data_IF_031319417948
#
_entry.id   IF_031319417948
#
_cell.length_a   1.000
_cell.length_b   1.000
_cell.length_c   1.000
_cell.angle_alpha   90.00
_cell.angle_beta   90.00
_cell.angle_gamma   90.00
#
_symmetry.space_group_name_H-M   'P 1'
#
loop_
_entity.id
_entity.type
_entity.pdbx_description
1 polymer ?
#
# COMPACT_ATOMS: atom_id res chain seq x y z
N UNK A 1 -22.84 13.00 -44.56
CA UNK A 1 -22.45 12.91 -43.55
C UNK A 1 -21.76 11.39 -43.47
N UNK A 2 -20.48 11.57 -44.65
CA UNK A 2 -19.75 10.23 -44.21
C UNK A 2 -17.78 10.56 -43.59
N UNK A 3 -17.68 12.13 -43.78
CA UNK A 3 -16.54 13.16 -43.31
C UNK A 3 -16.59 13.04 -41.48
N UNK A 4 -17.90 13.09 -40.86
CA UNK A 4 -17.62 13.67 -39.68
C UNK A 4 -17.26 12.01 -39.22
N UNK A 5 -17.98 10.92 -39.52
CA UNK A 5 -17.74 9.78 -38.76
C UNK A 5 -15.81 9.14 -38.59
N UNK A 6 -15.06 9.55 -40.25
CA UNK A 6 -13.78 9.22 -40.16
C UNK A 6 -13.03 10.05 -39.10
N UNK A 7 -13.12 11.37 -38.88
CA UNK A 7 -12.47 12.41 -37.76
C UNK A 7 -12.70 11.69 -36.43
N UNK A 8 -13.82 11.14 -36.06
CA UNK A 8 -14.14 10.39 -34.61
C UNK A 8 -13.42 9.15 -34.28
N UNK A 9 -13.38 8.47 -35.21
CA UNK A 9 -12.41 7.17 -35.07
C UNK A 9 -10.51 7.69 -35.33
N UNK A 10 -10.14 8.55 -36.02
CA UNK A 10 -8.93 9.00 -35.83
C UNK A 10 -8.52 9.33 -34.51
N UNK A 11 -9.61 10.30 -33.88
CA UNK A 11 -9.51 11.06 -32.68
C UNK A 11 -9.50 9.66 -31.60
N UNK A 12 -10.50 8.88 -31.62
CA UNK A 12 -10.28 8.05 -30.47
C UNK A 12 -9.52 6.88 -31.04
N UNK A 13 -8.78 6.35 -32.31
CA UNK A 13 -7.20 5.68 -31.80
C UNK A 13 -6.04 6.23 -31.77
N UNK A 14 -6.23 7.64 -31.86
CA UNK A 14 -5.29 8.70 -31.47
C UNK A 14 -5.22 8.64 -29.83
N UNK A 15 -6.20 8.78 -29.12
CA UNK A 15 -6.41 8.43 -27.60
C UNK A 15 -5.96 7.53 -27.10
N UNK A 16 -6.68 6.24 -27.64
CA UNK A 16 -6.06 4.71 -27.42
C UNK A 16 -4.12 4.73 -27.54
N UNK A 17 -4.03 5.62 -28.46
CA UNK A 17 -2.53 5.09 -28.90
C UNK A 17 -1.41 6.07 -27.90
N UNK A 18 -2.45 7.58 -27.68
CA UNK A 18 -1.10 7.98 -26.30
C UNK A 18 -1.38 8.04 -25.24
N UNK A 19 -2.78 6.51 -24.81
CA UNK A 19 -2.88 5.86 -23.73
C UNK A 19 -1.27 4.80 -23.51
N UNK A 20 -0.96 4.66 -24.72
CA UNK A 20 0.20 3.71 -24.72
C UNK A 20 1.52 3.70 -25.16
N UNK A 21 1.76 5.07 -25.12
CA UNK A 21 3.08 5.36 -25.73
C UNK A 21 3.94 5.60 -25.03
N UNK A 22 3.77 6.50 -23.01
CA UNK A 22 4.35 6.78 -22.27
C UNK A 22 4.54 5.14 -21.29
N UNK A 23 5.10 3.75 -21.68
CA UNK A 23 5.52 2.92 -21.05
C UNK A 23 7.08 3.36 -20.64
N UNK A 24 7.38 3.66 -19.44
CA UNK A 24 8.43 3.69 -18.84
C UNK A 24 8.82 2.34 -18.88
N UNK A 25 10.22 2.38 -19.57
CA UNK A 25 11.14 1.11 -19.08
C UNK A 25 10.35 0.11 -18.01
N UNK A 26 9.79 -1.11 -18.22
CA UNK A 26 9.47 -1.42 -16.94
C UNK A 26 10.35 -2.02 -15.93
N UNK A 27 11.68 -1.99 -16.17
CA UNK A 27 12.61 -2.28 -15.46
C UNK A 27 13.16 -0.95 -14.18
N UNK A 28 12.92 0.19 -14.95
CA UNK A 28 13.37 1.30 -14.51
C UNK A 28 11.90 1.61 -13.77
N UNK A 29 10.98 1.52 -13.95
CA UNK A 29 9.47 1.77 -13.20
C UNK A 29 9.37 0.97 -11.42
N UNK A 30 10.55 -0.28 -12.18
CA UNK A 30 9.75 -1.33 -10.93
C UNK A 30 11.48 -1.25 -9.93
N UNK A 31 12.46 -1.00 -10.59
CA UNK A 31 13.32 -0.56 -9.50
C UNK A 31 13.19 1.02 -8.78
N UNK A 32 11.98 1.95 -9.65
CA UNK A 32 12.15 2.72 -8.62
C UNK A 32 10.87 2.56 -7.32
N UNK A 33 9.92 2.30 -7.78
CA UNK A 33 8.74 1.26 -6.85
C UNK A 33 9.70 0.92 -5.72
N UNK A 34 10.41 -0.21 -6.16
CA UNK A 34 11.01 -1.21 -5.34
C UNK A 34 12.03 -0.20 -4.43
N UNK A 35 12.73 0.34 -4.68
CA UNK A 35 13.88 1.20 -3.92
C UNK A 35 13.02 1.97 -3.15
N UNK A 36 11.87 2.80 -3.18
CA UNK A 36 10.99 3.73 -2.29
C UNK A 36 10.23 3.15 -1.22
N UNK A 37 9.96 1.45 -2.08
CA UNK A 37 9.23 0.47 -0.65
C UNK A 37 10.18 0.00 0.25
N UNK A 38 11.42 -0.66 -0.65
CA UNK A 38 12.16 -0.84 0.63
C UNK A 38 12.94 0.64 2.20
N UNK A 39 13.14 1.46 1.52
CA UNK A 39 13.44 2.97 1.84
C UNK A 39 12.00 3.32 3.07
N UNK A 40 10.89 2.93 2.57
CA UNK A 40 9.97 3.33 3.32
C UNK A 40 9.65 2.08 4.67
N UNK A 41 10.00 0.93 4.30
CA UNK A 41 10.18 -0.30 5.25
C UNK A 41 11.02 -0.25 6.29
N UNK A 42 12.31 0.26 5.54
CA UNK A 42 13.27 0.03 6.56
C UNK A 42 13.21 1.78 7.59
N UNK A 43 12.43 2.61 7.01
CA UNK A 43 12.49 3.88 7.61
C UNK A 43 11.21 2.92 8.55
N UNK A 44 10.03 2.84 8.64
CA UNK A 44 9.34 2.32 9.40
C UNK A 44 9.80 1.36 10.65
N UNK A 45 11.01 0.44 10.62
CA UNK A 45 11.45 -0.64 11.35
C UNK A 45 11.89 0.34 11.95
N UNK A 46 12.50 1.41 11.91
CA UNK A 46 13.45 2.15 12.47
C UNK A 46 12.83 2.87 13.39
N UNK A 47 11.55 3.49 13.31
CA UNK A 47 10.73 4.06 13.70
C UNK A 47 10.27 3.43 14.92
N UNK A 48 9.80 2.36 14.87
CA UNK A 48 9.24 1.35 15.81
C UNK A 48 10.02 0.10 16.46
N UNK A 49 11.18 0.05 15.96
CA UNK A 49 12.30 -0.69 16.84
C UNK A 49 12.65 -0.38 18.22
N UNK A 50 12.02 -1.02 19.37
CA UNK A 50 12.46 -1.12 20.79
C UNK A 50 13.61 -0.44 20.69
N UNK A 51 14.52 -1.28 20.33
CA UNK A 51 16.02 -0.77 20.13
C UNK A 51 16.19 0.40 19.99
N UNK A 52 15.57 0.94 19.26
CA UNK A 52 15.41 2.65 18.77
C UNK A 52 15.29 3.66 19.99
N UNK A 53 13.98 2.92 20.87
CA UNK A 53 13.16 4.06 21.55
C UNK A 53 13.77 3.88 23.03
N UNK A 54 14.26 2.99 23.47
CA UNK A 54 15.09 2.78 24.46
C UNK A 54 16.44 3.28 24.52
N UNK A 55 17.46 2.94 23.76
CA UNK A 55 19.01 3.86 23.01
C UNK A 55 18.63 5.07 23.13
N UNK A 56 17.85 5.93 22.62
CA UNK A 56 17.80 7.36 22.66
C UNK A 56 17.48 7.93 23.89
N UNK A 57 17.57 7.96 24.91
CA UNK A 57 17.24 8.14 26.41
C UNK A 57 18.59 8.41 26.69
N UNK A 58 19.43 7.77 26.69
CA UNK A 58 20.53 7.27 27.33
C UNK A 58 21.62 8.32 26.51
N UNK A 59 22.21 9.40 27.61
CA UNK A 59 23.36 10.67 26.91
C UNK A 59 24.40 9.90 26.46
N UNK A 60 24.64 9.00 25.84
CA UNK A 60 26.06 8.88 25.46
C UNK A 60 25.51 7.19 24.52
N UNK A 61 25.75 7.97 23.42
CA UNK A 61 25.73 7.03 22.21
C UNK A 61 26.80 6.20 22.73
N UNK A 62 26.36 4.92 23.38
CA UNK A 62 27.62 4.08 22.80
C UNK A 62 27.85 3.38 21.48
N UNK A 63 28.73 2.90 20.50
CA UNK A 63 29.00 2.81 19.79
C UNK A 63 28.10 1.32 19.02
N UNK A 64 27.01 1.87 18.30
CA UNK A 64 25.69 1.13 18.23
C UNK A 64 25.83 -0.10 16.51
N UNK A 65 25.83 -0.95 16.69
CA UNK A 65 25.73 -1.98 15.58
C UNK A 65 24.61 -2.48 16.05
N UNK A 66 23.50 -2.08 16.84
CA UNK A 66 22.23 -2.89 17.28
C UNK A 66 21.04 -2.57 15.83
N UNK A 67 21.66 -1.28 15.61
CA UNK A 67 20.25 -0.66 14.87
C UNK A 67 20.90 -0.66 13.35
N UNK A 68 22.19 -1.19 12.82
CA UNK A 68 22.60 -2.08 11.92
C UNK A 68 21.96 -3.11 11.50
N UNK A 69 21.49 -3.86 12.48
CA UNK A 69 21.07 -5.34 12.36
C UNK A 69 19.57 -5.00 11.48
N UNK A 70 18.81 -3.86 12.12
CA UNK A 70 17.73 -3.75 10.77
C UNK A 70 17.54 -3.35 9.70
N UNK A 71 18.59 -3.06 9.02
CA UNK A 71 19.02 -2.85 7.73
C UNK A 71 19.52 -3.82 6.74
N UNK A 72 19.24 -3.89 5.89
CA UNK A 72 20.15 -4.55 5.36
C UNK A 72 21.42 -5.19 4.76
N UNK A 73 22.07 -6.28 4.73
CA UNK A 73 23.72 -5.66 4.80
C UNK A 73 24.03 -5.24 3.63
N UNK A 74 25.36 -4.49 3.21
CA UNK A 74 25.79 -4.45 2.12
C UNK A 74 25.58 -4.49 0.66
N UNK A 75 24.79 -3.69 -0.06
CA UNK A 75 24.95 -4.61 -1.46
C UNK A 75 23.61 -5.31 -1.86
N UNK A 76 23.02 -5.73 -0.42
CA UNK A 76 21.44 -6.52 -0.49
C UNK A 76 20.50 -5.50 -0.58
N UNK A 77 19.12 -6.49 -1.39
CA UNK A 77 18.36 -5.32 -1.38
C UNK A 77 17.02 -6.85 -0.81
N UNK A 78 15.91 -6.22 -0.66
CA UNK A 78 14.81 -6.66 0.02
C UNK A 78 14.29 -7.43 -0.95
N UNK A 79 13.52 -8.61 -0.87
CA UNK A 79 13.24 -9.50 -2.04
C UNK A 79 11.46 -9.09 -2.73
N UNK A 80 10.90 -8.31 -3.31
CA UNK A 80 10.21 -7.53 -3.32
C UNK A 80 9.94 -8.34 -5.10
N UNK A 81 8.72 -8.33 -4.63
CA UNK A 81 7.55 -9.21 -5.95
C UNK A 81 6.37 -7.67 -6.55
N UNK A 82 6.84 -6.93 -7.44
CA UNK A 82 5.92 -6.31 -8.01
C UNK A 82 5.53 -6.69 -8.93
N UNK A 83 3.95 -6.33 -9.04
CA UNK A 83 2.90 -6.49 -10.35
C UNK A 83 1.97 -5.80 -10.39
N UNK A 84 1.57 -5.32 -11.39
CA UNK A 84 0.08 -4.22 -11.53
C UNK A 84 -0.61 -4.69 -11.14
N UNK A 85 -1.67 -4.57 -10.59
CA UNK A 85 -3.01 -4.52 -9.98
C UNK A 85 -3.97 -4.39 -10.62
N UNK A 86 -4.91 -5.33 -10.90
CA UNK A 86 -6.69 -4.99 -11.51
C UNK A 86 -7.14 -4.33 -10.84
N UNK A 87 -6.78 -3.60 -9.06
CA UNK A 87 -7.61 -2.85 -8.67
C UNK A 87 -7.64 -1.30 -9.74
N UNK A 88 -8.19 -0.21 -9.27
CA UNK A 88 -8.42 0.94 -9.87
C UNK A 88 -8.25 1.91 -8.92
N UNK A 89 -7.62 2.78 -8.91
CA UNK A 89 -7.16 4.05 -8.01
C UNK A 89 -8.59 4.80 -8.72
N UNK A 90 -9.06 5.88 -7.78
CA UNK A 90 -10.29 6.87 -8.16
C UNK A 90 -9.57 8.16 -9.10
N UNK A 91 -8.48 8.17 -8.82
CA UNK A 91 -7.35 8.98 -9.97
C UNK A 91 -7.10 8.41 -11.04
N UNK A 92 -7.60 8.44 -12.08
CA UNK A 92 -7.39 7.57 -13.29
C UNK A 92 -5.92 7.82 -14.19
N UNK A 93 -5.09 8.79 -13.54
CA UNK A 93 -3.64 9.00 -13.67
C UNK A 93 -2.37 7.85 -12.70
N UNK A 94 -3.21 7.60 -11.85
CA UNK A 94 -1.93 6.92 -11.19
C UNK A 94 -2.49 5.12 -11.32
N UNK A 95 -1.57 4.32 -11.67
CA UNK A 95 -1.53 2.98 -11.84
C UNK A 95 -1.02 2.20 -10.28
N UNK A 96 -1.81 1.24 -10.54
CA UNK A 96 -2.13 0.65 -8.80
C UNK A 96 -1.23 -0.57 -8.80
N UNK A 97 0.33 -1.01 -8.40
CA UNK A 97 1.05 -2.25 -8.02
C UNK A 97 0.83 -2.80 -6.85
N UNK A 98 0.49 -3.66 -7.34
CA UNK A 98 0.16 -4.44 -5.92
C UNK A 98 2.28 -5.12 -5.45
N UNK A 99 2.36 -5.32 -4.41
CA UNK A 99 4.24 -5.43 -3.51
C UNK A 99 3.70 -6.95 -3.11
N UNK A 100 4.65 -7.89 -3.27
CA UNK A 100 4.64 -9.09 -2.15
C UNK A 100 5.93 -8.68 -1.46
N UNK A 101 6.22 -8.67 -0.77
CA UNK A 101 7.22 -8.87 0.30
C UNK A 101 7.32 -10.14 0.99
N UNK A 102 8.64 -10.77 0.08
CA UNK A 102 9.02 -12.92 1.18
C UNK A 102 9.75 -12.73 1.95
N UNK A 103 9.20 -12.07 3.24
CA UNK A 103 9.01 -12.47 4.42
C UNK A 103 10.54 -10.96 4.41
N UNK A 104 11.60 -10.93 5.65
CA UNK A 104 12.48 -10.57 5.42
C UNK A 104 13.91 -11.21 4.82
N UNK A 105 13.47 -11.54 3.58
CA UNK A 105 14.40 -11.89 2.34
C UNK A 105 15.20 -11.12 2.18
N UNK A 106 16.85 -11.10 1.81
CA UNK A 106 17.54 -10.29 0.65
C UNK A 106 18.12 -10.98 0.07
N UNK A 107 18.42 -10.38 -1.70
CA UNK A 107 19.41 -10.86 -1.81
C UNK A 107 20.16 -9.82 -2.76
N UNK A 108 21.47 -10.69 -3.32
CA UNK A 108 22.78 -9.46 -3.68
C UNK A 108 23.17 -11.15 -4.76
N UNK A 109 23.01 -10.60 -5.81
CA UNK A 109 22.93 -11.35 -7.24
C UNK A 109 22.70 -12.97 -6.72
N UNK A 110 23.49 -13.63 -6.57
CA UNK A 110 23.22 -15.11 -6.29
C UNK A 110 23.22 -15.66 -5.12
N UNK A 111 23.32 -15.12 -4.03
CA UNK A 111 23.21 -15.08 -2.33
C UNK A 111 21.69 -14.17 -2.04
N UNK A 112 21.33 -15.20 -1.39
CA UNK A 112 19.75 -15.51 -0.46
C UNK A 112 20.19 -15.16 1.01
N UNK A 113 19.85 -13.96 2.17
CA UNK A 113 20.03 -14.36 2.91
C UNK A 113 17.99 -14.44 4.02
N UNK A 114 17.98 -15.02 4.91
CA UNK A 114 16.93 -14.53 5.32
C UNK A 114 17.38 -14.44 6.22
N UNK A 115 16.89 -12.96 7.23
CA UNK A 115 16.92 -12.42 8.48
C UNK A 115 15.40 -12.55 9.22
N UNK A 116 15.26 -12.90 10.37
CA UNK A 116 14.45 -12.78 11.11
C UNK A 116 14.33 -11.20 11.76
N UNK A 117 13.13 -11.04 11.59
CA UNK A 117 12.72 -9.48 12.58
C UNK A 117 11.91 -9.60 13.32
N UNK A 118 11.72 -10.48 14.50
CA UNK A 118 10.50 -10.75 15.63
C UNK A 118 9.53 -9.76 15.79
N UNK A 119 9.49 -8.55 15.05
CA UNK A 119 8.50 -7.15 15.22
C UNK A 119 7.98 -7.19 14.16
N UNK A 120 8.48 -7.91 12.98
CA UNK A 120 7.86 -7.29 11.56
C UNK A 120 7.55 -8.29 10.59
N UNK A 121 6.93 -9.80 11.14
CA UNK A 121 6.65 -10.30 10.28
C UNK A 121 5.33 -10.35 9.60
N UNK A 122 4.38 -9.43 10.13
CA UNK A 122 3.09 -9.54 9.66
C UNK A 122 2.43 -9.01 8.78
N UNK A 123 3.42 -8.40 7.50
CA UNK A 123 2.51 -7.24 6.31
C UNK A 123 3.81 -8.17 5.34
N UNK A 124 2.83 -8.95 4.58
CA UNK A 124 3.96 -9.40 3.22
C UNK A 124 2.72 -8.89 1.76
N UNK A 125 1.97 -8.36 1.98
CA UNK A 125 1.42 -7.65 0.68
C UNK A 125 0.76 -6.23 1.15
N UNK A 126 1.01 -5.47 -0.26
CA UNK A 126 1.02 -3.98 0.11
C UNK A 126 0.20 -3.50 -1.63
N UNK A 127 0.17 -1.93 -1.44
CA UNK A 127 -0.70 -1.78 -2.66
C UNK A 127 0.30 -0.03 -2.15
N UNK A 128 0.64 0.28 -3.76
CA UNK A 128 1.07 1.47 -3.92
C UNK A 128 0.52 2.04 -5.39
N UNK A 129 0.44 3.42 -5.85
CA UNK A 129 -0.33 3.72 -6.89
C UNK A 129 1.13 4.75 -7.09
N UNK A 130 1.54 4.47 -8.79
CA UNK A 130 2.28 5.28 -9.16
C UNK A 130 1.71 6.47 -10.80
N UNK A 131 2.10 7.85 -11.09
CA UNK A 131 1.67 8.39 -11.91
C UNK A 131 2.89 8.37 -12.93
N UNK A 132 2.34 9.25 -14.41
CA UNK A 132 3.60 9.49 -14.85
C UNK A 132 4.66 10.60 -14.27
N UNK A 133 4.52 11.17 -13.46
CA UNK A 133 5.66 11.69 -12.85
C UNK A 133 6.10 11.55 -11.86
N UNK A 134 5.87 10.24 -12.01
CA UNK A 134 6.74 9.37 -10.75
C UNK A 134 6.32 10.07 -9.15
N UNK A 135 5.05 10.28 -8.70
CA UNK A 135 4.25 10.74 -7.61
C UNK A 135 4.37 9.27 -7.46
N UNK A 136 4.61 8.66 -5.97
CA UNK A 136 4.44 7.46 -5.80
C UNK A 136 3.15 7.59 -4.41
N UNK A 137 1.99 6.91 -4.67
CA UNK A 137 1.54 6.94 -3.31
C UNK A 137 1.22 5.55 -2.19
N UNK A 138 1.83 5.54 -1.27
CA UNK A 138 1.92 4.12 -0.24
C UNK A 138 -0.28 4.12 -0.14
N UNK A 139 -0.56 3.17 -0.10
CA UNK A 139 -2.21 2.70 0.14
C UNK A 139 -2.23 1.89 1.10
N UNK A 140 -1.71 0.42 1.28
CA UNK A 140 -2.14 -0.01 2.39
C UNK A 140 -1.05 -0.65 2.68
N UNK A 141 -1.18 -1.10 4.27
CA UNK A 141 -0.03 -1.70 4.75
C UNK A 141 -0.16 -1.38 5.75
N UNK A 142 0.53 -1.81 7.03
CA UNK A 142 0.68 -1.36 8.67
C UNK A 142 1.72 -0.07 8.00
N UNK A 143 2.92 -0.19 7.37
CA UNK A 143 3.75 0.46 7.18
C UNK A 143 3.78 2.09 6.62
N UNK A 144 2.23 2.29 5.75
CA UNK A 144 2.18 3.56 5.18
C UNK A 144 1.21 4.56 5.65
N UNK A 145 1.20 5.18 6.76
CA UNK A 145 0.96 6.22 6.69
C UNK A 145 0.31 7.37 5.92
N UNK A 146 0.50 7.46 4.96
CA UNK A 146 -0.01 8.28 3.77
C UNK A 146 -1.63 8.07 3.47
N UNK A 147 -1.89 9.63 3.82
CA UNK A 147 -3.79 9.55 3.89
C UNK A 147 -4.12 10.22 2.35
N UNK A 148 -4.60 8.88 1.96
CA UNK A 148 -5.09 9.07 0.67
C UNK A 148 -6.65 9.64 0.40
N UNK A 149 -7.65 9.46 1.68
CA UNK A 149 -8.45 9.84 1.68
C UNK A 149 -9.30 11.07 0.74
N UNK A 150 -8.22 11.72 0.49
CA UNK A 150 -8.88 13.16 -0.28
C UNK A 150 -8.88 12.87 -1.65
N UNK A 151 -8.41 11.96 -1.95
CA UNK A 151 -8.49 11.12 -3.43
C UNK A 151 -10.30 10.31 -3.82
N UNK A 152 -10.63 10.36 -3.23
CA UNK A 152 -11.67 9.34 -3.04
C UNK A 152 -13.39 10.86 -2.69
N UNK A 153 -14.06 10.65 -3.07
CA UNK A 153 -15.28 11.64 -2.99
C UNK A 153 -16.23 10.78 -1.56
N UNK A 154 -15.62 10.89 -0.67
CA UNK A 154 -16.33 10.13 0.08
C UNK A 154 -17.52 11.06 1.40
N UNK A 155 -18.27 10.40 1.37
CA UNK A 155 -19.72 10.91 1.61
C UNK A 155 -20.60 9.97 2.87
N UNK A 156 -20.27 10.73 3.61
CA UNK A 156 -20.83 10.27 4.75
C UNK A 156 -22.59 9.93 4.91
N UNK A 157 -23.30 10.00 4.23
CA UNK A 157 -24.42 10.01 4.09
C UNK A 157 -25.00 9.40 2.81
N UNK A 158 -23.50 8.57 2.32
CA UNK A 158 -23.24 7.69 1.02
C UNK A 158 -22.32 6.42 1.36
N UNK A 159 -22.65 5.70 1.98
CA UNK A 159 -21.78 4.22 2.90
C UNK A 159 -20.73 3.87 2.00
N UNK A 160 -21.77 3.60 0.25
CA UNK A 160 -21.22 2.89 -0.47
C UNK A 160 -20.16 3.75 -0.92
N UNK A 161 -19.85 5.08 -1.28
CA UNK A 161 -18.90 5.85 -1.36
C UNK A 161 -17.33 5.60 -0.99
N UNK A 162 -17.13 4.63 0.44
CA UNK A 162 -16.68 4.15 1.47
C UNK A 162 -15.75 2.64 0.53
N UNK A 163 -16.65 1.97 -0.32
CA UNK A 163 -16.35 0.37 -0.41
C UNK A 163 -14.97 0.55 -1.26
N UNK A 164 -14.46 1.38 -2.02
CA UNK A 164 -13.15 0.93 -3.00
C UNK A 164 -12.32 1.77 -2.46
N UNK A 165 -12.51 3.02 -0.94
CA UNK A 165 -11.43 3.39 -0.15
C UNK A 165 -10.92 2.41 0.79
N UNK A 166 -12.29 1.81 1.22
CA UNK A 166 -11.80 0.42 2.43
C UNK A 166 -10.51 -0.74 1.86
N UNK A 167 -11.56 -0.87 0.92
CA UNK A 167 -11.13 -2.08 -0.41
C UNK A 167 -9.66 -2.01 -0.79
N UNK A 168 -9.05 -0.93 -1.07
CA UNK A 168 -7.57 -0.72 -0.93
C UNK A 168 -6.69 0.07 0.25
N UNK A 169 -7.19 0.59 0.99
CA UNK A 169 -6.46 0.03 2.42
C UNK A 169 -6.68 -1.19 3.01
N UNK A 170 -7.54 -2.00 3.23
CA UNK A 170 -7.69 -2.96 3.53
C UNK A 170 -6.99 -4.19 2.52
N UNK A 171 -6.44 -3.80 1.79
CA UNK A 171 -5.64 -5.04 0.44
C UNK A 171 -4.77 -6.26 1.21
N UNK A 172 -4.04 -5.72 2.22
CA UNK A 172 -3.24 -7.06 2.41
C UNK A 172 -4.33 -7.89 3.39
N UNK A 173 -5.34 -7.43 3.91
CA UNK A 173 -6.22 -8.60 3.98
C UNK A 173 -7.12 -9.35 3.36
N UNK A 174 -7.17 -8.34 1.80
CA UNK A 174 -7.65 -9.50 0.70
C UNK A 174 -8.92 -9.04 0.90
N UNK A 175 -9.57 -8.11 1.40
CA UNK A 175 -11.04 -8.00 1.78
C UNK A 175 -12.09 -7.89 0.38
N UNK A 176 -13.18 -8.94 0.78
CA UNK A 176 -14.50 -8.70 0.15
C UNK A 176 -15.18 -8.25 0.83
N UNK A 177 -16.71 -8.41 -0.39
CA UNK A 177 -18.18 -8.60 0.75
C UNK A 177 -18.47 -7.55 1.63
N UNK A 178 -18.06 -6.08 1.06
CA UNK A 178 -18.23 -4.94 2.32
C UNK A 178 -19.66 -4.58 2.26
N UNK A 179 -20.20 -4.46 3.65
CA UNK A 179 -21.57 -3.90 3.67
C UNK A 179 -21.25 -2.89 4.83
N UNK A 180 -22.04 -1.74 4.82
CA UNK A 180 -22.76 -0.91 5.87
C UNK A 180 -23.31 -1.69 6.74
N UNK A 181 -23.36 -1.17 7.99
CA UNK A 181 -24.73 -1.69 9.33
C UNK A 181 -25.23 -0.28 9.84
N UNK A 182 -24.22 0.75 9.98
CA UNK A 182 -24.51 1.75 10.76
C UNK A 182 -23.17 2.94 11.34
N UNK A 183 -24.01 4.46 11.52
CA UNK A 183 -23.50 5.52 11.22
C UNK A 183 -23.38 5.47 13.18
N UNK A 184 -22.51 6.30 13.77
CA UNK A 184 -22.43 6.34 15.44
C UNK A 184 -21.85 7.65 15.02
N UNK A 185 -22.08 8.36 16.24
CA UNK A 185 -21.71 10.34 16.54
C UNK A 185 -20.23 10.16 16.01
N UNK A 186 -19.37 9.57 16.10
CA UNK A 186 -18.05 9.38 15.81
C UNK A 186 -17.30 8.41 14.33
N UNK A 187 -18.55 7.63 13.89
CA UNK A 187 -17.20 6.50 13.04
C UNK A 187 -19.02 6.29 12.10
N UNK A 188 -18.05 5.56 10.95
CA UNK A 188 -19.06 4.62 10.05
C UNK A 188 -18.34 3.02 10.58
N UNK A 189 -19.57 2.19 10.31
CA UNK A 189 -19.26 1.17 10.98
C UNK A 189 -19.57 -0.46 9.56
N UNK A 190 -18.51 -0.68 9.23
CA UNK A 190 -18.67 -1.65 7.98
C UNK A 190 -18.33 -2.99 8.50
N UNK A 191 -19.08 -4.23 7.67
CA UNK A 191 -18.29 -5.47 8.16
C UNK A 191 -17.88 -6.21 6.59
N UNK A 192 -16.90 -7.06 6.78
CA UNK A 192 -16.50 -7.04 5.36
C UNK A 192 -15.82 -9.18 5.84
N UNK A 193 -15.72 -9.27 4.95
CA UNK A 193 -14.56 -10.71 5.07
C UNK A 193 -13.11 -10.71 4.39
N UNK A 194 -12.64 -11.53 5.49
CA UNK A 194 -11.18 -11.33 5.43
C UNK A 194 -10.70 -12.66 4.77
N UNK A 195 -10.30 -12.66 3.46
CA UNK A 195 -10.00 -13.99 2.91
C UNK A 195 -8.10 -14.42 3.74
N UNK A 196 -7.38 -13.37 3.92
CA UNK A 196 -6.32 -13.98 5.00
C UNK A 196 -6.55 -14.38 6.11
N UNK A 197 -7.37 -14.07 6.87
CA UNK A 197 -8.16 -14.55 8.69
C UNK A 197 -9.19 -15.77 7.96
N UNK A 198 -9.84 -15.50 7.01
CA UNK A 198 -10.92 -16.38 6.91
C UNK A 198 -11.83 -16.36 7.65
N UNK A 199 -12.11 -15.11 7.78
CA UNK A 199 -13.59 -14.68 8.93
C UNK A 199 -13.88 -13.25 8.68
N UNK A 200 -14.95 -12.78 9.01
CA UNK A 200 -15.27 -11.28 9.34
C UNK A 200 -14.76 -10.67 10.21
N UNK A 201 -14.68 -10.07 9.49
CA UNK A 201 -13.86 -8.22 10.46
C UNK A 201 -14.96 -7.45 10.68
N UNK A 202 -14.56 -6.57 11.39
CA UNK A 202 -15.63 -5.19 11.45
C UNK A 202 -14.57 -4.27 11.15
N UNK A 203 -14.87 -3.32 10.98
CA UNK A 203 -14.06 -1.89 10.21
C UNK A 203 -14.85 -0.38 10.65
N UNK A 204 -14.05 -0.06 11.43
CA UNK A 204 -14.39 1.58 12.04
C UNK A 204 -13.46 2.50 11.08
N UNK A 205 -14.37 3.62 10.37
CA UNK A 205 -13.72 5.08 10.16
C UNK A 205 -14.65 5.91 10.68
N UNK A 206 -13.35 6.49 11.40
CA UNK A 206 -13.64 7.92 12.34
C UNK A 206 -14.35 9.36 11.14
N UNK A 207 -15.06 9.54 11.33
CA UNK A 207 -15.73 11.10 10.94
C UNK A 207 -14.79 12.27 10.08
N UNK A 208 -14.25 12.39 11.54
CA UNK A 208 -13.18 13.58 11.60
C UNK A 208 -11.50 13.26 11.03
N UNK A 209 -11.31 11.78 11.21
CA UNK A 209 -10.31 11.40 10.63
C UNK A 209 -10.39 10.48 9.97
N UNK A 210 -11.26 10.10 8.87
CA UNK A 210 -11.05 9.25 8.19
C UNK A 210 -9.80 8.34 6.83
N UNK A 211 -8.46 9.06 7.30
CA UNK A 211 -7.47 8.22 7.30
C UNK A 211 -7.36 7.07 8.02
N UNK A 212 -7.76 6.97 9.35
CA UNK A 212 -8.09 6.07 10.61
C UNK A 212 -8.85 4.85 10.04
N UNK A 213 -8.75 4.22 9.48
CA UNK A 213 -8.80 2.92 9.55
C UNK A 213 -9.03 1.57 10.71
N UNK A 214 -9.79 1.79 11.38
CA UNK A 214 -9.54 0.52 12.41
C UNK A 214 -10.21 -0.49 12.15
N UNK A 215 -9.35 -1.73 12.31
CA UNK A 215 -10.32 -3.17 12.00
C UNK A 215 -9.89 -4.12 13.39
N UNK A 216 -11.55 -4.65 13.78
CA UNK A 216 -11.40 -5.56 14.85
C UNK A 216 -11.52 -7.04 14.11
N UNK A 217 -10.84 -7.40 14.49
CA UNK A 217 -10.86 -9.40 14.28
C UNK A 217 -11.47 -9.85 15.26
N UNK A 218 -12.80 -10.63 14.81
CA UNK A 218 -13.32 -11.45 15.27
C UNK A 218 -12.90 -12.62 16.13
N UNK A 219 -11.30 -12.48 16.59
CA UNK A 219 -11.11 -13.35 17.35
C UNK A 219 -12.03 -14.22 17.76
N UNK A 220 -12.17 -15.68 17.63
CA UNK A 220 -13.12 -17.17 18.22
C UNK A 220 -11.92 -17.29 18.97
N UNK A 221 -11.86 -17.07 20.39
CA UNK A 221 -11.11 -17.89 21.00
C UNK A 221 -11.54 -18.96 21.45
#
# INVERSE_FOLDING_TARGET
MKLSFFIVIIIFYNSLLYASIYRPDSTLLYSYIENNVAKNIFIYRLKTSPIVENDLSDKYLKPYNSFLNVLPDFGYKLDLQIKQSKLLYPDTSFILYSIYKKYDRYFNDSIIIDKDFPYFNNDCYFLVAINSNNDLKFISGNFFLNSIYKDFKLDVNVPESYYNYIKLKTFNLQTDKILFVKTNKKQLIFVAYSYELKDSITIFIELDKPENVLINYNSKK
#
